data_IF_819871417468
#
_entry.id   IF_819871417468
#
_cell.length_a   1.000
_cell.length_b   1.000
_cell.length_c   1.000
_cell.angle_alpha   90.00
_cell.angle_beta   90.00
_cell.angle_gamma   90.00
#
_symmetry.space_group_name_H-M   'P 1'
#
loop_
_entity.id
_entity.type
_entity.pdbx_description
1 polymer ?
#
# COMPACT_ATOMS: atom_id res chain seq x y z
N UNK A 1 0.03 -8.94 27.70
CA UNK A 1 -0.32 -9.40 26.32
C UNK A 1 1.02 -8.27 25.79
N UNK A 2 1.97 -9.10 25.35
CA UNK A 2 3.03 -8.31 24.12
C UNK A 2 2.18 -7.70 22.93
N UNK A 3 2.26 -6.89 22.70
CA UNK A 3 1.15 -5.81 21.33
C UNK A 3 1.82 -7.20 20.36
N UNK A 4 0.68 -7.86 19.60
CA UNK A 4 1.12 -8.40 18.05
C UNK A 4 1.21 -7.48 17.46
N UNK A 5 1.71 -6.05 17.50
CA UNK A 5 1.16 -4.67 17.02
C UNK A 5 2.06 -4.46 15.81
N UNK A 6 3.02 -5.63 15.03
CA UNK A 6 3.18 -5.35 13.37
C UNK A 6 2.20 -6.00 12.78
N UNK A 7 0.97 -5.52 12.40
CA UNK A 7 -0.13 -5.78 11.89
C UNK A 7 0.11 -5.85 10.12
N UNK A 8 0.28 -6.68 9.27
CA UNK A 8 0.66 -6.83 8.05
C UNK A 8 0.04 -5.79 7.20
N UNK A 9 1.20 -4.69 6.90
CA UNK A 9 0.75 -3.63 5.71
C UNK A 9 -0.61 -3.77 4.82
N UNK A 10 -1.41 -3.25 4.57
CA UNK A 10 -2.29 -3.25 4.15
C UNK A 10 -2.13 -2.62 2.95
N UNK A 11 -2.95 -3.42 1.49
CA UNK A 11 -3.02 -3.22 0.26
C UNK A 11 -3.34 -1.46 -0.09
N UNK A 12 -2.64 -0.60 -0.32
CA UNK A 12 -3.35 0.31 -0.41
C UNK A 12 -5.00 0.32 -1.69
N UNK A 13 -5.77 1.02 -1.37
CA UNK A 13 -7.40 0.36 -2.09
C UNK A 13 -6.92 1.06 -3.34
N UNK A 14 -7.44 0.30 -4.68
CA UNK A 14 -6.97 0.75 -6.00
C UNK A 14 -7.66 1.68 -6.43
N UNK A 15 -7.08 3.14 -6.72
CA UNK A 15 -8.44 4.08 -7.25
C UNK A 15 -9.56 3.56 -8.49
N UNK A 16 -10.58 4.14 -8.36
CA UNK A 16 -11.58 3.45 -9.14
C UNK A 16 -11.48 4.21 -10.52
N UNK A 17 -11.52 3.97 -11.90
CA UNK A 17 -11.39 4.81 -12.78
C UNK A 17 -12.23 6.06 -13.15
N UNK A 18 -13.48 6.26 -11.84
CA UNK A 18 -13.92 7.80 -12.58
C UNK A 18 -13.16 8.32 -11.09
N UNK A 19 -12.28 8.31 -10.05
CA UNK A 19 -11.42 8.70 -9.24
C UNK A 19 -10.46 9.54 -10.44
N UNK A 20 -10.00 8.91 -10.86
CA UNK A 20 -9.08 9.78 -12.25
C UNK A 20 -10.41 10.71 -12.87
N UNK A 21 -10.19 11.95 -12.37
CA UNK A 21 -10.47 13.05 -13.67
C UNK A 21 -9.28 12.88 -14.66
N UNK A 22 -9.94 12.25 -15.70
CA UNK A 22 -9.17 11.71 -16.56
C UNK A 22 -8.24 12.97 -17.97
N UNK A 23 -8.52 14.28 -17.37
CA UNK A 23 -7.72 15.52 -17.81
C UNK A 23 -7.85 17.09 -16.69
N UNK A 24 -8.03 16.70 -15.31
CA UNK A 24 -7.93 17.57 -14.29
C UNK A 24 -7.66 17.93 -13.10
N UNK A 25 -7.40 16.65 -12.81
CA UNK A 25 -6.78 16.45 -11.46
C UNK A 25 -5.45 16.47 -11.12
N UNK A 26 -4.48 17.01 -10.62
CA UNK A 26 -3.00 17.24 -10.71
C UNK A 26 -2.97 17.19 -9.04
N UNK A 27 -2.45 16.07 -8.08
CA UNK A 27 -1.58 14.94 -8.86
C UNK A 27 -2.77 14.23 -9.45
N UNK A 28 -2.38 13.04 -10.50
CA UNK A 28 -2.98 12.16 -10.49
C UNK A 28 -3.02 10.97 -10.02
N UNK A 29 -4.22 10.60 -8.83
CA UNK A 29 -4.47 9.57 -8.15
C UNK A 29 -3.79 8.18 -8.66
N UNK A 30 -3.53 7.66 -10.08
CA UNK A 30 -2.64 6.59 -10.07
C UNK A 30 -1.39 7.03 -9.65
N UNK A 31 -0.81 8.36 -10.24
CA UNK A 31 0.42 8.66 -9.56
C UNK A 31 0.82 8.29 -8.49
N UNK A 32 -0.17 8.88 -7.14
CA UNK A 32 0.09 8.75 -5.87
C UNK A 32 -0.69 7.53 -5.51
N UNK A 33 -1.04 6.47 -5.99
CA UNK A 33 -1.44 5.44 -6.07
C UNK A 33 -0.20 4.25 -6.45
N UNK A 34 0.83 4.59 -7.52
CA UNK A 34 2.08 3.73 -7.67
C UNK A 34 2.74 3.69 -6.67
N UNK A 35 3.27 5.58 -6.27
CA UNK A 35 3.91 5.39 -5.13
C UNK A 35 3.74 4.69 -4.06
N UNK A 36 2.61 4.79 -3.33
CA UNK A 36 1.66 4.30 -1.95
C UNK A 36 2.04 3.04 -2.35
N UNK A 37 1.89 2.15 -3.42
CA UNK A 37 2.10 0.52 -3.74
C UNK A 37 3.41 -0.11 -3.73
N UNK A 38 4.22 1.39 -4.03
CA UNK A 38 5.79 1.12 -3.65
C UNK A 38 6.09 0.83 -2.44
N UNK A 39 5.57 1.67 -1.88
CA UNK A 39 6.10 1.93 -0.24
C UNK A 39 5.39 0.97 0.80
N UNK A 40 4.26 0.03 0.04
CA UNK A 40 3.20 -1.02 0.57
C UNK A 40 4.05 -2.05 -0.10
N UNK A 41 4.72 -2.45 -0.81
CA UNK A 41 5.89 -3.55 -1.21
C UNK A 41 6.85 -3.44 -0.29
N UNK A 42 7.57 -2.53 0.01
CA UNK A 42 8.61 -2.46 0.35
C UNK A 42 8.44 -2.69 2.61
N UNK A 43 7.49 -2.43 3.24
CA UNK A 43 7.24 -2.64 3.72
C UNK A 43 6.52 -4.09 4.08
N UNK A 44 5.86 -4.73 3.53
CA UNK A 44 5.14 -6.17 2.63
C UNK A 44 6.63 -6.70 3.30
N UNK A 45 7.71 -6.54 2.39
CA UNK A 45 8.92 -7.13 2.31
C UNK A 45 9.34 -7.26 3.89
N UNK A 46 9.75 -6.39 4.18
CA UNK A 46 10.09 -6.07 5.65
C UNK A 46 9.40 -6.69 6.97
N UNK A 47 7.88 -6.80 6.40
CA UNK A 47 7.14 -7.48 7.72
C UNK A 47 7.18 -9.15 7.45
N UNK A 48 7.45 -9.59 5.94
CA UNK A 48 7.78 -10.44 5.76
C UNK A 48 8.76 -11.48 6.29
N UNK A 49 9.71 -10.49 6.55
CA UNK A 49 11.23 -11.11 6.91
C UNK A 49 11.30 -10.72 8.35
N UNK A 50 10.18 -10.11 9.39
CA UNK A 50 10.04 -10.37 10.56
C UNK A 50 9.23 -11.57 11.12
N UNK A 51 8.10 -11.48 9.98
CA UNK A 51 7.35 -12.97 10.24
C UNK A 51 7.20 -14.02 9.27
N UNK A 52 8.62 -15.09 9.10
CA UNK A 52 8.39 -15.80 8.76
C UNK A 52 7.48 -17.19 9.11
N UNK A 53 7.34 -16.88 10.06
CA UNK A 53 5.95 -17.83 10.92
C UNK A 53 4.14 -17.57 9.56
N UNK A 54 4.25 -16.87 8.97
CA UNK A 54 3.13 -16.20 8.29
C UNK A 54 3.27 -16.92 7.05
N UNK A 55 4.00 -17.72 6.02
CA UNK A 55 4.68 -17.87 5.29
C UNK A 55 4.11 -19.33 5.35
#
# INVERSE_FOLDING_TARGET
>A
MPPANDPRPVEPEKPLPGDCCDGGCNPCVLDTYAEAMEHYRERLAAWQARHPEAG
#
